data_IF_149554111589
#
_entry.id   IF_149554111589
#
_cell.length_a   1.000
_cell.length_b   1.000
_cell.length_c   1.000
_cell.angle_alpha   90.00
_cell.angle_beta   90.00
_cell.angle_gamma   90.00
#
_symmetry.space_group_name_H-M   'P 1'
#
loop_
_entity.id
_entity.type
_entity.pdbx_description
1 polymer ?
#
# COMPACT_ATOMS: atom_id res chain seq x y z
N UNK A 1 -3.92 -1.00 17.20
CA UNK A 1 -4.85 0.39 16.53
C UNK A 1 -3.71 0.87 16.18
N UNK A 2 -2.86 1.87 17.31
CA UNK A 2 -2.06 2.98 17.29
C UNK A 2 -1.00 3.04 16.10
N UNK A 3 -0.19 2.24 15.97
CA UNK A 3 0.69 1.44 14.92
C UNK A 3 0.19 1.09 13.35
N UNK A 4 -1.34 1.12 13.13
CA UNK A 4 -2.59 1.08 11.94
C UNK A 4 -2.19 2.52 11.60
N UNK A 5 -2.53 3.43 12.75
CA UNK A 5 -3.02 4.86 12.59
C UNK A 5 -1.69 5.35 12.28
N UNK A 6 -0.37 5.15 13.07
CA UNK A 6 0.60 6.01 12.11
C UNK A 6 0.99 5.40 10.94
N UNK A 7 0.65 4.25 10.39
CA UNK A 7 1.61 3.89 8.81
C UNK A 7 -0.22 4.42 7.82
N UNK A 8 -1.33 5.02 8.72
CA UNK A 8 -2.13 5.76 7.74
C UNK A 8 -1.80 7.20 7.77
N UNK A 9 -0.95 8.01 8.81
CA UNK A 9 -0.45 9.08 8.60
C UNK A 9 0.59 8.99 7.65
N UNK A 10 1.28 8.00 7.22
CA UNK A 10 2.34 8.50 6.01
C UNK A 10 2.42 8.43 5.10
N UNK A 11 1.08 7.72 4.61
CA UNK A 11 0.22 7.70 3.56
C UNK A 11 -0.67 9.08 3.15
N UNK A 12 -1.21 9.47 4.42
CA UNK A 12 -1.84 10.67 4.32
C UNK A 12 -0.62 12.35 3.71
N UNK A 13 0.25 11.74 4.59
CA UNK A 13 1.96 13.12 4.51
C UNK A 13 1.59 13.09 3.02
N UNK A 14 2.12 11.87 2.53
CA UNK A 14 2.13 11.43 1.18
C UNK A 14 1.67 11.66 0.20
N UNK A 15 -0.07 12.02 0.30
CA UNK A 15 -1.05 12.27 -0.77
C UNK A 15 -0.80 13.63 -0.46
N UNK A 16 -0.56 14.48 0.77
CA UNK A 16 -0.89 15.87 0.52
C UNK A 16 0.33 16.72 0.08
N UNK A 17 1.61 15.86 -0.03
CA UNK A 17 2.74 16.61 -0.29
C UNK A 17 2.97 16.37 -1.89
N UNK A 18 2.54 15.12 -2.63
CA UNK A 18 2.87 14.83 -3.75
C UNK A 18 2.02 15.19 -4.67
N UNK A 19 0.32 15.19 -4.20
CA UNK A 19 -0.89 15.56 -5.41
C UNK A 19 -0.94 16.95 -5.42
N UNK A 20 -1.27 17.29 -6.16
CA UNK A 20 -1.60 18.82 -6.99
C UNK A 20 -2.78 19.23 -6.60
N UNK A 21 -2.50 20.42 -5.49
CA UNK A 21 -3.62 21.09 -4.93
C UNK A 21 -4.85 21.69 -5.89
N UNK A 22 -5.89 21.27 -5.33
CA UNK A 22 -7.15 21.50 -6.33
C UNK A 22 -7.11 20.33 -7.21
N UNK A 23 -7.03 19.97 -7.78
CA UNK A 23 -7.05 18.38 -8.78
C UNK A 23 -7.95 17.54 -8.17
N UNK A 24 -8.59 16.70 -9.01
CA UNK A 24 -9.98 16.06 -8.85
C UNK A 24 -9.44 15.12 -7.95
N UNK A 25 -10.23 14.22 -6.85
CA UNK A 25 -9.79 13.30 -5.83
C UNK A 25 -9.15 11.98 -5.99
N UNK A 26 -8.00 11.63 -5.90
CA UNK A 26 -7.77 10.74 -6.79
C UNK A 26 -7.93 9.38 -6.33
N UNK A 27 -7.93 8.48 -7.42
CA UNK A 27 -8.31 7.23 -7.35
C UNK A 27 -6.82 5.98 -6.41
N UNK A 28 -8.15 5.46 -5.07
CA UNK A 28 -6.97 5.19 -4.24
C UNK A 28 -7.18 3.64 -4.20
N UNK A 29 -6.54 3.00 -4.69
CA UNK A 29 -6.29 1.42 -4.36
C UNK A 29 -5.86 0.91 -3.01
N UNK A 30 -6.65 0.24 -1.83
CA UNK A 30 -6.22 -0.19 -0.56
C UNK A 30 -6.10 -1.83 -0.67
N UNK A 31 -4.53 -1.96 -1.10
CA UNK A 31 -4.59 -3.68 -1.23
C UNK A 31 -4.46 -4.19 -0.43
N UNK A 32 -5.06 -5.52 0.37
CA UNK A 32 -5.14 -5.71 1.92
C UNK A 32 -6.17 -5.20 2.90
N UNK A 33 -6.98 -4.63 1.96
CA UNK A 33 -7.78 -3.49 3.01
C UNK A 33 -8.72 -3.93 4.16
N UNK A 34 -8.63 -5.33 3.90
CA UNK A 34 -9.10 -5.81 5.47
C UNK A 34 -11.20 -5.10 5.63
N UNK A 35 -11.01 -4.57 6.96
CA UNK A 35 -12.06 -3.99 7.15
C UNK A 35 -12.95 -2.60 6.80
N UNK A 36 -11.50 -2.00 5.90
CA UNK A 36 -11.79 -0.49 5.29
C UNK A 36 -11.23 0.56 6.29
N UNK A 37 -10.48 -0.19 7.05
CA UNK A 37 -10.50 1.43 8.48
C UNK A 37 -9.86 2.29 7.80
N UNK A 38 -9.02 1.98 6.71
CA UNK A 38 -8.01 3.40 5.94
C UNK A 38 -8.64 4.54 5.68
N UNK A 39 -10.12 4.15 4.90
CA UNK A 39 -11.07 4.63 4.27
C UNK A 39 -11.72 6.03 5.36
N UNK A 40 -12.13 4.64 6.61
CA UNK A 40 -12.55 6.00 7.70
C UNK A 40 -11.55 7.07 8.28
N UNK A 41 -10.85 6.46 8.24
CA UNK A 41 -9.63 7.59 8.77
C UNK A 41 -9.37 8.42 7.43
N UNK A 42 -8.64 8.43 6.15
CA UNK A 42 -9.01 9.49 5.09
C UNK A 42 -10.40 10.39 5.72
N UNK A 43 -11.73 10.30 5.83
CA UNK A 43 -12.70 10.48 5.93
C UNK A 43 -12.75 11.54 7.31
N UNK A 44 -12.76 10.88 8.15
CA UNK A 44 -12.54 11.39 9.44
C UNK A 44 -10.83 12.95 9.65
N UNK A 45 -10.11 12.78 8.61
CA UNK A 45 -9.10 13.58 8.29
C UNK A 45 -9.74 15.04 7.11
N UNK A 46 -10.51 14.07 6.58
CA UNK A 46 -11.05 15.12 5.27
C UNK A 46 -10.37 15.08 4.24
N UNK A 47 -9.64 13.75 3.85
CA UNK A 47 -8.42 14.17 2.45
C UNK A 47 -9.79 12.94 1.76
N UNK A 48 -10.14 13.58 0.43
CA UNK A 48 -10.80 13.61 -0.42
C UNK A 48 -10.32 12.51 -1.58
N UNK A 49 -10.36 11.01 -1.01
CA UNK A 49 -10.23 10.10 -2.46
C UNK A 49 -11.39 9.21 -2.78
N UNK A 50 -11.20 8.88 -3.91
CA UNK A 50 -12.07 7.69 -4.84
C UNK A 50 -11.72 6.26 -4.45
N UNK A 51 -11.71 5.67 -3.64
CA UNK A 51 -11.59 4.54 -2.51
C UNK A 51 -12.02 3.31 -2.90
N UNK A 52 -11.14 2.34 -3.76
CA UNK A 52 -11.11 1.46 -3.74
C UNK A 52 -10.12 0.21 -2.77
N UNK A 53 -11.26 -0.64 -2.99
CA UNK A 53 -10.70 -1.77 -1.48
C UNK A 53 -10.22 -2.98 -1.99
N UNK A 54 -9.23 -3.63 -2.36
CA UNK A 54 -9.20 -5.27 -2.48
C UNK A 54 -8.55 -5.74 -1.70
N UNK A 55 -8.98 -7.25 -1.68
CA UNK A 55 -8.49 -7.99 -0.36
C UNK A 55 -8.98 -9.31 -0.81
N UNK A 56 -8.14 -10.29 -0.86
CA UNK A 56 -8.09 -11.61 -1.51
C UNK A 56 -8.72 -12.75 -1.00
N UNK A 57 -9.43 -12.12 0.21
CA UNK A 57 -9.82 -13.13 1.43
C UNK A 57 -11.97 -12.70 1.26
N UNK A 58 -12.49 -13.75 -0.15
CA UNK A 58 -14.07 -13.18 -0.03
C UNK A 58 -14.79 -12.72 1.14
N UNK A 59 -14.64 -13.76 2.62
CA UNK A 59 -15.01 -13.31 3.56
C UNK A 59 -14.88 -12.05 4.27
N UNK A 60 -13.79 -11.89 4.06
CA UNK A 60 -13.40 -10.42 4.78
C UNK A 60 -14.47 -9.11 3.36
N UNK A 61 -14.15 -9.29 2.69
CA UNK A 61 -14.55 -8.50 1.65
C UNK A 61 -16.70 -8.46 1.80
N UNK A 62 -17.02 -9.73 1.95
CA UNK A 62 -18.57 -10.20 2.37
C UNK A 62 -18.71 -9.32 3.78
N UNK A 63 -17.84 -9.16 4.55
CA UNK A 63 -18.14 -8.83 6.33
C UNK A 63 -18.23 -7.29 6.00
N UNK A 64 -16.73 -6.76 4.94
CA UNK A 64 -17.02 -5.17 4.56
C UNK A 64 -17.69 -4.68 3.94
N UNK A 65 -18.77 -5.33 2.95
CA UNK A 65 -19.58 -4.78 2.42
C UNK A 65 -20.85 -4.95 3.16
N UNK A 66 -21.14 -5.87 4.06
CA UNK A 66 -22.11 -6.21 5.59
C UNK A 66 -22.11 -4.36 6.33
N UNK A 67 -20.86 -4.19 6.69
CA UNK A 67 -20.75 -2.98 7.76
C UNK A 67 -20.99 -1.39 6.28
N UNK A 68 -20.80 -1.51 5.27
CA UNK A 68 -20.20 -0.50 4.75
C UNK A 68 -21.07 -0.71 3.24
N UNK A 69 -22.21 -0.93 2.99
CA UNK A 69 -22.65 -1.31 1.72
C UNK A 69 -22.65 -0.33 0.69
N UNK A 70 -21.89 0.88 0.92
CA UNK A 70 -21.56 1.84 0.04
C UNK A 70 -20.28 2.16 -0.41
N UNK A 71 -19.15 1.12 0.33
CA UNK A 71 -17.58 1.04 -0.37
C UNK A 71 -17.23 0.51 -1.57
N UNK A 72 -16.74 0.24 -2.63
CA UNK A 72 -16.44 0.00 -3.54
C UNK A 72 -15.18 -0.92 -3.50
N UNK A 73 -15.28 -2.44 -2.93
CA UNK A 73 -14.98 -3.31 -2.78
C UNK A 73 -14.74 -4.46 -3.69
N UNK A 74 -14.02 -5.14 -3.93
CA UNK A 74 -13.31 -6.08 -4.59
C UNK A 74 -12.52 -7.65 -4.18
N UNK A 75 -12.71 -8.68 -4.53
CA UNK A 75 -12.14 -9.61 -4.35
C UNK A 75 -11.51 -9.95 -5.52
N UNK A 76 -9.99 -9.91 -5.38
CA UNK A 76 -8.99 -9.90 -6.02
C UNK A 76 -7.51 -10.30 -5.70
N UNK A 77 -6.99 -11.16 -6.27
CA UNK A 77 -5.13 -10.86 -6.49
C UNK A 77 -4.83 -9.97 -6.98
N UNK A 78 -4.15 -8.61 -6.67
CA UNK A 78 -4.00 -7.73 -7.25
C UNK A 78 -2.26 -7.78 -7.89
N UNK A 79 -1.81 -8.91 -7.83
CA UNK A 79 -0.49 -8.89 -7.94
C UNK A 79 0.14 -9.53 -8.60
N UNK A 80 -1.05 -10.91 -9.24
CA UNK A 80 -0.80 -11.80 -10.35
C UNK A 80 -2.34 -11.81 -11.31
N UNK A 81 -3.45 -11.23 -11.22
CA UNK A 81 -3.90 -11.60 -12.09
C UNK A 81 -5.16 -10.14 -11.63
N UNK A 82 -4.05 -9.21 -11.63
CA UNK A 82 -4.86 -7.59 -11.52
C UNK A 82 -6.22 -7.10 -12.48
N UNK A 83 -7.01 -6.89 -11.75
CA UNK A 83 -8.28 -6.63 -13.06
C UNK A 83 -8.19 -5.05 -12.91
N UNK A 84 -7.09 -4.41 -12.77
CA UNK A 84 -6.76 -3.33 -12.73
C UNK A 84 -5.98 -2.77 -14.11
N UNK A 85 -6.35 -1.99 -15.20
CA UNK A 85 -5.30 -1.66 -15.95
C UNK A 85 -4.42 -0.82 -15.97
N UNK A 86 -2.84 -1.04 -16.68
CA UNK A 86 -1.95 -0.42 -16.26
C UNK A 86 -2.24 0.84 -16.21
N UNK A 87 -1.43 1.88 -15.09
CA UNK A 87 -1.70 3.46 -15.01
C UNK A 87 -3.13 3.95 -14.78
N UNK A 88 -4.15 2.69 -14.56
CA UNK A 88 -5.59 3.11 -13.92
C UNK A 88 -6.04 3.96 -12.63
N UNK A 89 -5.06 3.31 -11.80
CA UNK A 89 -5.32 3.79 -10.44
C UNK A 89 -4.19 4.56 -10.41
N UNK A 90 -4.45 5.94 -9.68
CA UNK A 90 -3.43 6.62 -8.99
C UNK A 90 -2.53 6.77 -7.85
N UNK A 91 -3.01 6.17 -6.65
CA UNK A 91 -2.60 5.87 -5.94
C UNK A 91 -2.71 4.76 -5.11
N UNK A 92 -1.55 3.77 -5.06
CA UNK A 92 -2.15 2.15 -4.34
C UNK A 92 -1.17 2.54 -2.90
N UNK A 93 -2.03 1.67 -2.16
CA UNK A 93 -1.50 1.55 -0.57
C UNK A 93 -1.33 0.18 -0.62
N UNK A 94 -0.55 -0.43 0.02
CA UNK A 94 -0.05 -1.46 0.71
C UNK A 94 0.57 -1.87 1.84
N UNK A 95 -0.30 -2.29 3.21
CA UNK A 95 0.29 -2.12 4.32
C UNK A 95 -0.50 -3.54 4.86
N UNK A 96 0.88 -4.43 5.58
CA UNK A 96 0.73 -5.63 6.50
C UNK A 96 0.64 -6.95 5.79
N UNK A 97 0.44 -6.65 4.39
CA UNK A 97 0.18 -7.54 3.21
C UNK A 97 1.59 -9.27 3.59
N UNK A 98 2.67 -8.08 3.49
CA UNK A 98 3.98 -8.59 3.37
C UNK A 98 4.46 -9.20 4.39
N UNK A 99 4.25 -9.04 5.56
CA UNK A 99 4.28 -9.36 7.28
C UNK A 99 4.55 -10.77 7.91
N UNK A 100 3.69 -11.16 6.76
CA UNK A 100 3.13 -13.35 7.00
C UNK A 100 4.76 -13.76 6.20
N UNK A 101 5.23 -15.01 7.30
CA UNK A 101 6.38 -15.52 6.65
C UNK A 101 5.70 -16.60 5.74
N UNK A 102 5.76 -16.51 4.70
CA UNK A 102 5.59 -17.54 3.35
C UNK A 102 6.35 -18.51 3.00
N UNK A 103 7.56 -18.11 3.17
CA UNK A 103 8.90 -18.73 3.00
C UNK A 103 9.89 -18.01 1.72
N UNK A 104 8.92 -17.78 0.83
CA UNK A 104 9.90 -16.62 -0.65
C UNK A 104 9.27 -15.07 0.00
N UNK A 105 9.60 -14.58 1.06
CA UNK A 105 8.97 -13.15 1.12
C UNK A 105 9.24 -12.26 -0.02
N UNK A 106 10.84 -12.17 0.08
CA UNK A 106 11.90 -11.68 -0.44
C UNK A 106 11.45 -11.50 -2.13
N UNK A 107 11.33 -12.41 -2.97
CA UNK A 107 10.92 -12.93 -4.14
C UNK A 107 9.50 -12.11 -4.36
N UNK A 108 8.22 -12.52 -3.47
CA UNK A 108 7.55 -12.09 -3.53
C UNK A 108 7.24 -10.46 -3.40
N UNK A 109 7.93 -9.59 -2.70
CA UNK A 109 7.86 -8.30 -2.31
C UNK A 109 8.31 -8.15 -3.95
N UNK A 110 9.47 -8.48 -4.47
CA UNK A 110 10.20 -8.04 -5.88
C UNK A 110 9.50 -8.16 -6.86
N UNK A 111 8.34 -8.84 -6.53
CA UNK A 111 7.42 -8.92 -7.82
C UNK A 111 6.23 -8.70 -7.73
N UNK A 112 5.19 -8.11 -6.72
CA UNK A 112 4.28 -7.87 -5.94
C UNK A 112 4.62 -6.48 -6.41
N UNK A 113 5.63 -6.05 -5.72
CA UNK A 113 5.76 -3.97 -5.65
C UNK A 113 5.63 -3.05 -7.09
N UNK A 114 6.68 -4.22 -8.43
CA UNK A 114 6.53 -3.81 -9.73
C UNK A 114 5.10 -4.04 -9.94
N UNK A 115 4.47 -5.12 -9.59
CA UNK A 115 3.28 -5.13 -10.52
C UNK A 115 2.40 -3.92 -10.07
N UNK A 116 2.27 -3.39 -8.50
CA UNK A 116 1.52 -2.50 -8.04
C UNK A 116 2.39 -0.80 -8.84
N UNK A 117 3.29 -0.94 -8.89
CA UNK A 117 3.29 0.44 -9.70
C UNK A 117 3.28 -0.01 -11.39
N UNK A 118 2.86 -0.80 -12.23
CA UNK A 118 2.45 -1.04 -13.38
C UNK A 118 1.00 -0.13 -13.37
N UNK A 119 0.34 -0.63 -12.32
CA UNK A 119 -1.32 -0.53 -12.01
C UNK A 119 -1.41 1.01 -12.03
N UNK A 120 -0.25 1.38 -11.34
CA UNK A 120 -0.34 2.86 -10.48
C UNK A 120 0.61 3.99 -11.02
N UNK A 121 -0.28 5.33 -11.30
CA UNK A 121 0.11 6.43 -12.16
C UNK A 121 1.34 7.22 -11.03
N UNK A 122 0.41 7.70 -9.80
CA UNK A 122 1.14 8.83 -9.53
C UNK A 122 2.07 8.41 -7.88
N UNK A 123 1.60 7.12 -7.35
CA UNK A 123 2.27 7.13 -6.35
C UNK A 123 1.85 5.20 -5.61
N UNK A 124 3.24 4.75 -5.81
CA UNK A 124 2.97 3.35 -4.62
C UNK A 124 3.37 3.51 -3.00
N UNK A 125 2.48 3.57 -1.65
CA UNK A 125 2.93 3.51 -1.06
C UNK A 125 2.78 2.01 0.01
N UNK A 126 4.39 1.26 0.24
CA UNK A 126 4.13 0.22 0.90
C UNK A 126 4.45 0.12 2.15
N UNK A 127 3.91 -0.54 3.41
CA UNK A 127 4.54 -0.89 4.61
C UNK A 127 5.09 -1.91 4.80
N UNK A 128 5.51 -2.13 5.29
CA UNK A 128 6.91 -3.55 6.04
C UNK A 128 7.28 -3.44 6.91
N UNK A 129 7.44 -4.88 8.06
CA UNK A 129 8.31 -5.18 9.14
C UNK A 129 9.61 -4.94 9.08
N UNK A 130 9.97 -3.66 9.85
CA UNK A 130 11.55 -3.20 9.88
C UNK A 130 12.75 -4.30 10.51
N UNK A 131 13.38 -4.80 10.00
CA UNK A 131 14.41 -6.09 9.92
C UNK A 131 15.48 -5.21 11.41
N UNK A 132 15.25 -4.24 11.93
CA UNK A 132 15.87 -3.54 13.72
C UNK A 132 14.81 -3.61 14.30
N UNK A 133 14.22 -4.27 14.31
CA UNK A 133 12.84 -4.48 14.91
C UNK A 133 13.41 -5.50 16.36
N UNK A 134 13.59 -5.65 17.45
CA UNK A 134 14.18 -5.81 18.92
C UNK A 134 13.32 -7.16 18.82
N UNK A 135 12.03 -7.11 19.28
CA UNK A 135 10.77 -8.39 19.18
C UNK A 135 10.40 -9.02 17.92
N UNK A 136 10.94 -10.02 17.52
CA UNK A 136 10.60 -10.67 16.51
C UNK A 136 9.78 -11.51 16.62
N UNK A 137 8.47 -11.76 16.07
CA UNK A 137 7.71 -13.07 15.81
C UNK A 137 7.82 -14.25 14.54
N UNK A 138 8.18 -15.57 15.39
CA UNK A 138 8.16 -16.57 14.37
C UNK A 138 6.97 -16.60 13.00
N UNK A 139 6.34 -16.05 13.12
CA UNK A 139 5.38 -16.21 11.69
C UNK A 139 5.20 -14.85 11.14
N UNK A 140 6.42 -13.90 11.68
CA UNK A 140 6.73 -12.83 10.88
C UNK A 140 7.57 -12.34 9.85
N UNK A 141 7.62 -11.91 8.76
CA UNK A 141 9.41 -11.30 7.92
C UNK A 141 9.28 -10.16 8.27
N UNK A 142 10.75 -9.65 8.10
CA UNK A 142 10.84 -8.69 8.49
C UNK A 142 12.34 -8.17 7.29
N UNK A 143 12.39 -6.87 7.08
CA UNK A 143 12.98 -6.63 5.73
C UNK A 143 14.23 -5.42 5.94
N UNK A 144 14.97 -5.58 5.12
CA UNK A 144 15.70 -4.50 5.26
C UNK A 144 15.24 -3.19 4.21
N UNK A 145 15.02 -2.38 4.65
CA UNK A 145 14.94 -0.87 3.99
C UNK A 145 15.50 -0.68 2.60
N UNK A 146 16.62 -0.58 2.64
CA UNK A 146 17.91 -0.14 1.87
C UNK A 146 18.20 -1.31 1.01
N UNK A 147 17.88 -2.43 1.21
CA UNK A 147 18.02 -3.64 0.32
C UNK A 147 16.77 -4.04 -0.50
N UNK A 148 16.00 -3.14 0.19
CA UNK A 148 14.38 -3.81 -1.05
C UNK A 148 14.46 -2.89 -1.91
N UNK A 149 14.77 -0.73 -1.07
CA UNK A 149 14.61 -0.35 -2.16
C UNK A 149 15.79 -0.14 -2.91
N UNK A 150 17.03 -0.80 -2.93
CA UNK A 150 17.78 -0.62 -3.79
C UNK A 150 17.42 -1.73 -5.05
N UNK A 151 16.65 -2.66 -4.67
CA UNK A 151 16.10 -3.72 -5.91
C UNK A 151 15.10 -3.24 -6.58
N UNK A 152 14.39 -2.48 -6.09
CA UNK A 152 13.01 -1.82 -6.67
C UNK A 152 13.88 -0.72 -7.27
N UNK A 153 14.48 -0.60 -7.31
CA UNK A 153 15.11 1.08 -7.91
C UNK A 153 14.92 1.67 -9.09
N UNK A 154 14.96 0.28 -10.13
CA UNK A 154 14.90 -0.23 -11.83
C UNK A 154 13.13 0.02 -12.24
N UNK A 155 12.82 0.11 -11.30
CA UNK A 155 10.96 -0.14 -11.60
C UNK A 155 10.56 1.26 -11.02
N UNK A 156 11.10 1.83 -10.42
CA UNK A 156 10.82 3.56 -9.89
C UNK A 156 11.19 4.64 -10.40
N UNK A 157 10.71 5.62 -10.87
CA UNK A 157 11.90 7.06 -11.01
C UNK A 157 12.00 7.97 -9.57
N UNK A 158 11.60 7.54 -8.45
CA UNK A 158 12.07 7.80 -7.12
C UNK A 158 11.26 6.76 -6.46
N UNK A 159 12.11 6.30 -5.36
CA UNK A 159 12.02 5.67 -4.26
C UNK A 159 12.16 6.78 -3.08
N UNK A 160 11.46 6.94 -1.62
CA UNK A 160 11.86 7.41 -0.68
C UNK A 160 11.30 6.04 0.57
N UNK A 161 12.75 6.29 1.58
CA UNK A 161 12.58 5.67 2.95
C UNK A 161 12.04 6.16 3.60
N UNK A 162 10.44 5.62 4.72
CA UNK A 162 9.95 6.58 5.67
C UNK A 162 10.05 5.03 6.63
N UNK A 163 11.08 5.41 7.98
CA UNK A 163 11.10 4.38 8.82
C UNK A 163 11.54 5.12 9.85
N UNK A 164 10.89 6.33 10.37
CA UNK A 164 11.15 7.26 11.80
C UNK A 164 10.01 7.58 12.56
N UNK A 165 9.03 6.72 12.22
CA UNK A 165 7.24 7.00 12.74
C UNK A 165 7.13 5.70 13.65
N UNK A 166 7.22 4.41 13.47
CA UNK A 166 7.87 3.40 14.67
C UNK A 166 9.13 2.85 14.58
N UNK A 167 8.73 1.60 15.66
CA UNK A 167 10.24 0.84 15.41
C UNK A 167 10.47 0.04 15.24
N UNK A 168 9.30 -0.72 14.43
CA UNK A 168 9.14 -1.55 14.02
C UNK A 168 8.45 -2.53 12.47
N UNK A 169 8.43 -0.67 12.00
CA UNK A 169 7.67 -0.36 10.78
C UNK A 169 9.02 0.41 9.51
N UNK A 170 8.43 0.38 8.69
CA UNK A 170 9.13 1.15 7.30
C UNK A 170 8.36 1.38 5.88
N UNK A 171 8.17 2.27 5.45
CA UNK A 171 7.12 2.71 5.07
C UNK A 171 8.00 2.93 3.21
N UNK A 172 8.06 2.24 2.02
CA UNK A 172 8.45 2.84 0.81
C UNK A 172 7.02 3.82 0.11
N UNK A 173 8.04 4.81 -0.54
CA UNK A 173 6.68 5.51 -0.89
C UNK A 173 7.67 6.08 -2.48
N UNK A 174 6.76 5.19 -3.14
CA UNK A 174 7.70 4.72 -4.91
C UNK A 174 6.79 5.76 -5.62
N UNK A 175 7.45 6.24 -6.13
CA UNK A 175 6.44 7.06 -7.59
C UNK A 175 7.36 5.78 -8.89
N UNK A 176 6.20 5.45 -9.71
CA UNK A 176 6.50 4.80 -10.81
C UNK A 176 7.34 6.03 -11.70
N UNK A 177 8.12 5.13 -12.93
CA UNK A 177 8.87 5.58 -14.13
C UNK A 177 7.87 5.96 -15.22
N UNK A 178 7.03 7.32 -15.29
CA UNK A 178 6.43 7.52 -15.99
C UNK A 178 6.35 6.59 -17.48
N UNK A 179 5.61 6.03 -17.76
CA UNK A 179 5.30 5.77 -19.61
C UNK A 179 6.15 6.67 -20.42
N UNK A 180 6.51 6.98 -20.86
CA UNK A 180 7.62 7.39 -21.81
C UNK A 180 6.09 7.36 -22.64
N UNK A 181 5.94 8.52 -23.46
CA UNK A 181 5.28 8.80 -24.48
C UNK A 181 5.80 8.49 -26.06
#
# INVERSE_FOLDING_TARGET
>A
REGQLARFRVLADALERDLPEGAPPPTLLDVGCGMTDLADYLAERQIAVRYIGADLTLAVIQEALRRYPGRELVQADVFTQSPFQSGSIDVSYCSGVFNLRLGNNRDFVLSAVPALLEQTRDLVVVNMLHIRTRVKYPHCCYFDPDYIAAQLARYAAKIEIVDNYLENDFTLVLRPSGSGE
#
